data_IF_092701078744
#
_entry.id   IF_092701078744
#
_cell.length_a   1.000
_cell.length_b   1.000
_cell.length_c   1.000
_cell.angle_alpha   90.00
_cell.angle_beta   90.00
_cell.angle_gamma   90.00
#
_symmetry.space_group_name_H-M   'P 1'
#
loop_
_entity.id
_entity.type
_entity.pdbx_description
1 polymer ?
#
# COMPACT_ATOMS: atom_id res chain seq x y z
N UNK A 1 -0.84 -22.13 2.44
CA UNK A 1 0.06 -21.11 1.44
C UNK A 1 -0.24 -20.02 1.85
N UNK A 2 0.64 -18.83 2.22
CA UNK A 2 0.16 -17.31 2.04
C UNK A 2 0.78 -17.15 0.91
N UNK A 3 -0.11 -17.17 -0.23
CA UNK A 3 0.31 -16.82 -1.38
C UNK A 3 0.47 -15.23 -1.87
N UNK A 4 -0.34 -14.43 -0.83
CA UNK A 4 -0.19 -12.48 -0.98
C UNK A 4 -0.20 -12.01 -0.04
N UNK A 5 0.43 -11.14 0.09
CA UNK A 5 1.26 -10.17 1.49
C UNK A 5 0.22 -8.77 0.89
N UNK A 6 0.08 -7.63 1.73
CA UNK A 6 -0.80 -6.62 1.59
C UNK A 6 -0.15 -5.92 2.99
N UNK A 7 0.21 -4.27 2.53
CA UNK A 7 0.53 -3.03 3.45
C UNK A 7 -0.61 -2.11 2.87
N UNK A 8 -0.80 -0.84 3.75
CA UNK A 8 -0.96 0.46 3.89
C UNK A 8 0.05 1.57 3.96
N UNK A 9 -0.20 2.44 2.95
CA UNK A 9 1.07 3.24 2.88
C UNK A 9 -0.25 4.38 2.60
N UNK A 10 1.14 5.62 3.39
CA UNK A 10 -0.05 7.35 3.13
C UNK A 10 0.54 7.65 1.90
N UNK A 11 -0.68 8.14 1.10
CA UNK A 11 -0.96 8.34 -0.47
C UNK A 11 0.18 9.69 -0.38
N UNK A 12 0.71 10.34 0.56
CA UNK A 12 1.07 11.73 0.55
C UNK A 12 3.10 11.26 0.67
N UNK A 13 3.48 10.04 0.88
CA UNK A 13 4.41 9.29 1.07
C UNK A 13 4.90 8.46 -0.18
N UNK A 14 5.64 9.59 -0.81
CA UNK A 14 5.75 8.96 -2.74
C UNK A 14 7.15 8.18 -1.69
N UNK A 15 7.62 8.24 -0.93
CA UNK A 15 9.25 7.93 -0.88
C UNK A 15 9.13 5.85 -0.46
N UNK A 16 8.22 6.32 0.43
CA UNK A 16 7.73 4.76 0.78
C UNK A 16 7.16 3.90 -0.30
N UNK A 17 6.01 4.53 -0.83
CA UNK A 17 5.30 4.32 -2.06
C UNK A 17 6.50 3.24 -3.44
N UNK A 18 7.49 4.20 -3.52
CA UNK A 18 8.56 3.43 -4.22
C UNK A 18 9.65 2.51 -3.68
N UNK A 19 9.79 2.34 -2.75
CA UNK A 19 10.45 1.45 -1.83
C UNK A 19 9.65 0.15 -2.12
N UNK A 20 8.01 0.18 -1.85
CA UNK A 20 7.36 -0.96 -2.37
C UNK A 20 7.28 -1.85 -3.73
N UNK A 21 7.06 -0.71 -4.32
CA UNK A 21 6.86 -0.54 -5.93
C UNK A 21 8.31 -1.66 -6.17
N UNK A 22 9.60 -1.09 -5.51
CA UNK A 22 10.50 -1.83 -5.90
C UNK A 22 10.59 -2.86 -5.63
N UNK A 23 9.76 -3.23 -4.65
CA UNK A 23 9.89 -4.85 -3.63
C UNK A 23 8.77 -5.72 -4.35
N UNK A 24 8.10 -5.28 -5.29
CA UNK A 24 7.34 -6.01 -6.20
C UNK A 24 5.21 -5.66 -5.80
N UNK A 25 5.31 -4.63 -5.08
CA UNK A 25 4.03 -4.63 -4.43
C UNK A 25 3.91 -3.71 -5.08
N UNK A 26 2.19 -3.82 -5.76
CA UNK A 26 1.39 -3.12 -6.60
C UNK A 26 0.65 -2.57 -5.77
N UNK A 27 -0.18 -1.00 -6.53
CA UNK A 27 -0.95 -0.25 -6.21
C UNK A 27 -2.82 -1.36 -6.37
N UNK A 28 -3.04 -0.98 -5.24
CA UNK A 28 -4.37 -2.12 -4.78
C UNK A 28 -5.89 -1.59 -4.40
N UNK A 29 -5.49 -0.68 -3.73
CA UNK A 29 -6.55 0.11 -3.34
C UNK A 29 -6.65 1.35 -2.91
N UNK A 30 -7.60 2.28 -2.35
CA UNK A 30 -7.03 3.57 -1.51
C UNK A 30 -8.91 3.37 -0.70
N UNK A 31 -8.57 3.49 0.48
CA UNK A 31 -9.01 3.93 1.91
C UNK A 31 -9.30 5.08 2.21
N UNK A 32 -10.39 5.37 2.09
CA UNK A 32 -10.83 7.26 2.27
C UNK A 32 -10.31 6.87 3.87
N UNK A 33 -10.45 8.25 4.38
CA UNK A 33 -10.06 8.91 5.76
C UNK A 33 -10.04 7.48 6.66
N UNK A 34 -8.70 6.67 6.30
CA UNK A 34 -8.31 5.89 7.49
C UNK A 34 -7.92 6.04 8.74
N UNK A 35 -7.38 7.21 8.92
CA UNK A 35 -6.53 7.92 10.18
C UNK A 35 -6.84 8.61 10.49
N UNK A 36 -8.53 8.91 10.02
CA UNK A 36 -8.92 10.37 10.37
C UNK A 36 -8.85 11.44 9.76
N UNK A 37 -8.70 12.56 10.20
CA UNK A 37 -8.26 13.81 9.23
C UNK A 37 -8.39 13.89 7.82
N UNK A 38 -8.88 13.21 7.08
CA UNK A 38 -8.86 13.44 5.69
C UNK A 38 -7.66 12.70 5.35
N UNK A 39 -6.65 11.87 6.12
CA UNK A 39 -5.77 10.87 5.29
C UNK A 39 -5.97 9.99 4.59
N UNK A 40 -5.97 10.22 3.59
CA UNK A 40 -5.91 8.59 2.99
C UNK A 40 -5.12 7.71 3.14
N UNK A 41 -5.03 6.10 2.97
CA UNK A 41 -4.41 5.69 2.92
C UNK A 41 -4.21 4.24 1.38
N UNK A 42 -3.06 4.39 0.69
CA UNK A 42 -3.27 3.68 -0.65
C UNK A 42 -2.87 1.97 -0.18
N UNK A 43 -3.87 0.73 -0.04
CA UNK A 43 -3.75 -0.43 0.04
C UNK A 43 -2.46 -1.14 -1.10
N UNK A 44 -1.77 -2.00 -1.41
CA UNK A 44 -0.72 -2.40 -1.78
C UNK A 44 -0.43 -3.94 -1.66
N UNK A 45 -0.03 -4.83 -2.56
CA UNK A 45 0.07 -5.85 -2.20
C UNK A 45 1.33 -6.76 -3.31
N UNK A 46 1.59 -7.38 -2.60
CA UNK A 46 2.41 -8.05 -3.70
C UNK A 46 2.11 -10.08 -3.59
N UNK A 47 2.79 -10.57 -4.29
CA UNK A 47 1.89 -11.99 -4.71
C UNK A 47 3.50 -12.81 -4.25
N UNK A 48 3.60 -13.89 -2.87
CA UNK A 48 4.85 -14.11 -2.79
C UNK A 48 5.23 -15.30 -3.38
N UNK A 49 4.77 -15.74 -4.74
CA UNK A 49 5.30 -16.78 -5.61
C UNK A 49 6.89 -16.99 -5.90
#
# INVERSE_FOLDING_TARGET
SCDVMSLEVRIDNDVAQHVYRNLGFQNGGKRKNYYGEGEDALVMWVNLK
#
